data_IF_892268858542
#
_entry.id   IF_892268858542
#
_cell.length_a   1.000
_cell.length_b   1.000
_cell.length_c   1.000
_cell.angle_alpha   90.00
_cell.angle_beta   90.00
_cell.angle_gamma   90.00
#
_symmetry.space_group_name_H-M   'P 1'
#
loop_
_entity.id
_entity.type
_entity.pdbx_description
1 polymer ?
#
# COMPACT_ATOMS: atom_id res chain seq x y z
N UNK A 1 21.79 3.48 2.26
CA UNK A 1 21.84 2.26 3.36
C UNK A 1 20.40 2.70 4.39
N UNK A 2 19.65 2.38 4.04
CA UNK A 2 18.47 2.65 5.14
C UNK A 2 17.21 1.84 5.30
N UNK A 3 18.27 0.83 6.17
CA UNK A 3 17.43 -0.49 6.83
C UNK A 3 16.60 0.08 8.08
N UNK A 4 15.67 0.51 7.95
CA UNK A 4 14.55 1.07 9.21
C UNK A 4 14.05 0.11 9.69
N UNK A 5 13.53 -1.20 8.52
CA UNK A 5 13.05 -2.26 8.82
C UNK A 5 14.12 -3.59 9.32
N UNK A 6 14.59 -3.80 10.92
CA UNK A 6 15.54 -4.51 11.43
C UNK A 6 15.45 -5.74 11.90
N UNK A 7 13.60 -6.22 11.82
CA UNK A 7 13.11 -7.36 12.77
C UNK A 7 11.51 -7.50 11.99
N UNK A 8 11.47 -8.65 12.19
CA UNK A 8 9.63 -9.21 11.85
C UNK A 8 8.78 -8.01 12.49
N UNK A 9 8.99 -7.44 14.26
CA UNK A 9 8.05 -6.50 14.75
C UNK A 9 8.43 -5.28 13.65
N UNK A 10 9.02 -4.57 13.17
CA UNK A 10 8.98 -3.63 12.80
C UNK A 10 8.21 -3.89 11.23
N UNK A 11 7.85 -4.94 10.80
CA UNK A 11 6.94 -4.90 9.47
C UNK A 11 5.57 -5.26 10.54
N UNK A 12 5.07 -6.15 11.02
CA UNK A 12 4.35 -5.82 11.57
C UNK A 12 3.54 -4.53 12.54
N UNK A 13 4.56 -3.92 12.91
CA UNK A 13 4.00 -2.48 13.38
C UNK A 13 3.51 -1.68 12.08
N UNK A 14 4.47 -1.65 10.88
CA UNK A 14 4.12 -1.10 9.58
C UNK A 14 2.98 -1.96 8.64
N UNK A 15 2.39 -3.41 9.05
CA UNK A 15 1.35 -3.26 8.53
C UNK A 15 -0.18 -3.17 9.22
N UNK A 16 0.33 -2.39 10.95
CA UNK A 16 -0.54 -2.22 11.50
C UNK A 16 -1.04 -0.87 11.24
N UNK A 17 -0.08 0.45 10.92
CA UNK A 17 -0.14 1.35 10.84
C UNK A 17 -0.79 1.51 9.47
N UNK A 18 -0.63 0.89 8.30
CA UNK A 18 -0.34 0.64 7.03
C UNK A 18 -2.06 0.58 6.92
N UNK A 19 -2.66 -0.71 7.27
CA UNK A 19 -4.45 -0.37 7.59
C UNK A 19 -5.31 0.59 8.57
N UNK A 20 -4.43 0.31 9.25
CA UNK A 20 -5.65 2.00 9.79
C UNK A 20 -5.37 2.89 9.19
N UNK A 21 -4.39 3.18 8.57
CA UNK A 21 -4.31 4.54 7.84
C UNK A 21 -5.65 4.45 6.83
N UNK A 22 -5.44 3.25 5.91
CA UNK A 22 -6.35 3.04 4.99
C UNK A 22 -7.83 2.89 5.49
N UNK A 23 -8.38 2.29 6.83
CA UNK A 23 -9.27 2.71 7.86
C UNK A 23 -9.69 4.18 7.61
N UNK A 24 -8.58 5.21 8.02
CA UNK A 24 -9.32 6.40 8.64
C UNK A 24 -9.28 7.27 7.02
N UNK A 25 -8.54 7.10 6.09
CA UNK A 25 -9.06 7.53 4.30
C UNK A 25 -10.15 6.68 4.41
N UNK A 26 -10.94 5.94 4.22
CA UNK A 26 -12.15 4.80 4.09
C UNK A 26 -13.06 5.86 3.98
N UNK A 27 -12.82 5.79 5.84
CA UNK A 27 -13.81 6.72 7.20
C UNK A 27 -13.89 8.17 6.35
N UNK A 28 -13.28 9.09 6.35
CA UNK A 28 -12.98 10.31 5.23
C UNK A 28 -13.65 10.69 4.04
N UNK A 29 -13.15 9.60 3.20
CA UNK A 29 -13.44 9.57 2.40
C UNK A 29 -14.63 8.66 1.11
N UNK A 30 -15.13 7.77 1.76
CA UNK A 30 -16.20 6.57 1.06
C UNK A 30 -15.49 5.94 1.08
N UNK A 31 -16.66 3.97 1.22
CA UNK A 31 -16.28 2.75 0.68
C UNK A 31 -15.29 2.87 -1.00
N UNK A 32 -16.40 3.91 -1.67
CA UNK A 32 -15.46 3.78 -2.78
C UNK A 32 -14.49 4.37 -3.40
N UNK A 33 -13.92 5.14 -2.54
CA UNK A 33 -12.43 5.42 -2.51
C UNK A 33 -11.60 4.86 -2.79
N UNK A 34 -10.43 5.56 -4.29
CA UNK A 34 -9.61 5.07 -4.43
C UNK A 34 -8.36 5.32 -3.93
N UNK A 35 -7.24 4.65 -3.35
CA UNK A 35 -6.27 5.09 -2.87
C UNK A 35 -4.92 4.84 -4.40
N UNK A 36 -4.46 6.03 -4.44
CA UNK A 36 -2.87 5.99 -5.17
C UNK A 36 -1.77 5.85 -4.32
N UNK A 37 -1.35 4.59 -4.63
CA UNK A 37 0.00 4.34 -3.99
C UNK A 37 1.33 4.19 -4.52
N UNK A 38 2.33 5.39 -4.04
CA UNK A 38 3.76 5.17 -4.84
C UNK A 38 5.10 4.63 -4.03
N UNK A 39 4.82 3.13 -4.04
CA UNK A 39 5.60 2.63 -3.04
C UNK A 39 7.29 3.82 -3.29
N UNK A 40 7.56 3.52 -2.38
CA UNK A 40 9.34 3.81 -2.55
C UNK A 40 9.72 3.44 -1.12
N UNK A 41 9.35 2.35 -0.85
CA UNK A 41 10.27 1.43 0.12
C UNK A 41 10.69 0.38 -0.22
N UNK A 42 11.64 -0.50 0.48
CA UNK A 42 12.13 -2.09 0.86
C UNK A 42 11.16 -2.88 0.12
N UNK A 43 11.16 -4.24 -0.43
CA UNK A 43 10.52 -4.74 -1.30
C UNK A 43 9.38 -5.63 0.11
N UNK A 44 10.56 -5.77 0.90
CA UNK A 44 9.49 -6.48 2.25
C UNK A 44 8.50 -5.61 2.89
N UNK A 45 8.38 -4.59 3.32
CA UNK A 45 7.54 -3.45 3.40
C UNK A 45 6.63 -4.04 2.18
N UNK A 46 6.73 -3.20 0.86
CA UNK A 46 6.06 -3.23 -0.13
C UNK A 46 4.62 -4.61 -0.23
N UNK A 47 5.43 -6.08 0.08
CA UNK A 47 4.79 -7.37 0.15
C UNK A 47 3.96 -7.22 1.37
N UNK A 48 4.80 -7.15 2.45
CA UNK A 48 3.98 -6.87 3.65
C UNK A 48 2.28 -5.66 3.50
N UNK A 49 2.48 -4.66 2.84
CA UNK A 49 1.10 -3.78 2.78
C UNK A 49 -0.05 -4.71 1.78
N UNK A 50 0.81 -5.18 0.95
CA UNK A 50 -0.07 -6.19 0.13
C UNK A 50 -0.70 -7.37 1.29
N UNK A 51 0.09 -7.76 1.52
CA UNK A 51 -0.38 -9.40 2.18
C UNK A 51 -1.68 -8.44 3.76
N UNK A 52 -1.06 -7.63 4.02
CA UNK A 52 -2.19 -6.58 5.28
C UNK A 52 -3.49 -6.09 4.68
N UNK A 53 -3.52 -6.05 3.45
CA UNK A 53 -4.48 -5.37 2.82
C UNK A 53 -5.77 -6.53 2.73
N UNK A 54 -7.04 -6.26 2.53
CA UNK A 54 -8.34 -6.86 2.52
C UNK A 54 -9.58 -6.23 1.90
N UNK A 55 -9.99 -7.39 0.42
CA UNK A 55 -10.54 -6.71 -0.31
C UNK A 55 -11.98 -6.20 0.23
N UNK A 56 -12.43 -6.47 1.57
CA UNK A 56 -13.79 -6.35 2.11
C UNK A 56 -13.64 -5.41 3.13
N UNK A 57 -12.66 -5.12 3.13
CA UNK A 57 -12.40 -3.96 4.75
C UNK A 57 -11.74 -2.50 4.15
N UNK A 58 -10.76 -2.61 2.93
CA UNK A 58 -10.52 -1.46 2.80
C UNK A 58 -10.37 -0.87 1.54
N UNK A 59 -10.06 0.10 1.02
CA UNK A 59 -10.64 1.07 -0.15
C UNK A 59 -9.46 0.43 -1.14
N UNK A 60 -10.08 0.35 -2.69
CA UNK A 60 -9.01 -0.17 -3.21
C UNK A 60 -8.11 0.66 -4.12
N UNK A 61 -6.53 -0.15 -4.27
CA UNK A 61 -5.44 0.48 -3.97
C UNK A 61 -4.63 0.64 -5.77
N UNK A 62 -4.28 1.37 -6.29
CA UNK A 62 -3.76 2.16 -7.50
C UNK A 62 -2.06 2.13 -7.39
N UNK A 63 -1.72 1.06 -7.57
CA UNK A 63 -0.35 0.82 -7.42
C UNK A 63 0.49 1.17 -8.42
N UNK A 64 1.67 2.27 -8.56
CA UNK A 64 2.90 2.41 -9.63
C UNK A 64 4.07 2.39 -9.13
N UNK A 65 4.69 2.20 -10.26
CA UNK A 65 6.23 1.64 -10.39
C UNK A 65 7.05 2.91 -10.52
N UNK A 66 8.38 3.31 -9.92
CA UNK A 66 8.70 4.29 -10.35
C UNK A 66 9.83 3.35 -11.29
N UNK A 67 9.47 3.93 -12.67
CA UNK A 67 10.33 3.31 -13.60
C UNK A 67 11.02 4.73 -14.53
N UNK A 68 12.61 4.81 -13.90
CA UNK A 68 13.02 5.65 -14.97
C UNK A 68 13.43 6.09 -16.34
N UNK A 69 13.21 4.78 -17.20
CA UNK A 69 13.43 5.35 -18.91
C UNK A 69 11.93 5.99 -19.48
N UNK A 70 10.77 6.24 -18.50
CA UNK A 70 9.04 6.40 -18.87
C UNK A 70 8.83 7.51 -17.97
N UNK A 71 9.88 8.68 -16.85
CA UNK A 71 10.16 9.56 -16.88
C UNK A 71 9.23 10.06 -15.41
N UNK A 72 9.05 8.81 -14.72
CA UNK A 72 8.29 8.66 -13.57
C UNK A 72 7.39 7.78 -12.99
N UNK A 73 6.50 7.83 -11.80
CA UNK A 73 5.55 6.59 -11.97
C UNK A 73 4.31 6.33 -12.84
N UNK A 74 4.35 4.81 -12.99
CA UNK A 74 3.16 4.36 -14.35
C UNK A 74 2.47 3.64 -13.16
N UNK A 75 1.12 3.68 -13.68
CA UNK A 75 0.37 2.42 -13.41
C UNK A 75 0.80 1.11 -12.90
N UNK A 76 0.95 0.36 -12.38
CA UNK A 76 1.58 -0.70 -12.37
C UNK A 76 0.14 -2.03 -12.35
N UNK A 77 -0.05 -1.74 -11.15
CA UNK A 77 -1.59 -3.27 -10.90
C UNK A 77 -2.43 -1.96 -9.76
N UNK A 78 -3.41 -2.86 -9.67
CA UNK A 78 -4.83 -2.42 -8.60
C UNK A 78 -5.37 -3.47 -7.94
N UNK A 79 -5.40 -3.06 -6.50
CA UNK A 79 -6.14 -4.18 -5.72
C UNK A 79 -7.46 -3.95 -5.71
N UNK A 80 -8.73 -4.71 -6.11
CA UNK A 80 -10.17 -3.83 -5.78
C UNK A 80 -10.83 -5.18 -5.68
N UNK A 81 -11.99 -4.68 -5.32
CA UNK A 81 -12.73 -5.83 -4.53
C UNK A 81 -13.09 -7.26 -5.83
N UNK A 82 -13.25 -8.05 -4.84
CA UNK A 82 -13.33 -9.11 -5.99
C UNK A 82 -14.81 -9.84 -5.95
N UNK A 83 -15.39 -9.08 -6.87
CA UNK A 83 -16.42 -9.58 -8.08
C UNK A 83 -17.48 -10.70 -7.07
#
# INVERSE_FOLDING_TARGET
HNDIIRSPVDLAEFARLFRTTLDAIKVAHGEDTIVHVFPAVPVSVAVEAGRSWQSKAHPALKIYDQNRKLGGFIFAHELEHAS
#
